data_IF_307683247641
#
_entry.id   IF_307683247641
#
_cell.length_a   1.000
_cell.length_b   1.000
_cell.length_c   1.000
_cell.angle_alpha   90.00
_cell.angle_beta   90.00
_cell.angle_gamma   90.00
#
_symmetry.space_group_name_H-M   'P 1'
#
loop_
_entity.id
_entity.type
_entity.pdbx_description
1 polymer ?
#
# COMPACT_ATOMS: atom_id res chain seq x y z
N UNK A 1 -2.14 -1.39 22.67
CA UNK A 1 -1.14 -2.01 21.33
C UNK A 1 -0.57 -1.17 21.29
N UNK A 2 1.32 -1.15 21.64
CA UNK A 2 2.20 -0.57 22.12
C UNK A 2 2.05 0.62 23.34
N UNK A 3 0.94 0.46 23.92
CA UNK A 3 0.89 1.70 24.40
C UNK A 3 1.18 2.78 24.30
N UNK A 4 1.47 3.49 23.12
CA UNK A 4 1.33 4.82 22.79
C UNK A 4 3.11 5.12 22.91
N UNK A 5 4.35 4.09 22.45
CA UNK A 5 5.62 4.01 23.32
C UNK A 5 5.87 4.72 21.84
N UNK A 6 6.35 6.12 22.23
CA UNK A 6 6.37 7.51 20.86
C UNK A 6 8.32 6.86 20.81
N UNK A 7 8.52 6.37 21.84
CA UNK A 7 10.65 6.32 22.11
C UNK A 7 10.93 5.35 21.00
N UNK A 8 9.83 4.20 20.90
CA UNK A 8 10.17 2.93 20.18
C UNK A 8 10.24 3.52 19.10
N UNK A 9 8.96 3.97 18.41
CA UNK A 9 8.16 4.42 17.75
C UNK A 9 9.54 5.53 16.53
N UNK A 10 10.22 6.37 17.58
CA UNK A 10 11.06 7.06 16.95
C UNK A 10 12.35 6.12 16.60
N UNK A 11 12.63 5.00 16.88
CA UNK A 11 13.72 4.69 16.95
C UNK A 11 13.80 3.16 15.90
N UNK A 12 12.57 2.82 15.59
CA UNK A 12 12.65 1.66 14.44
C UNK A 12 11.71 2.20 13.40
N UNK A 13 11.94 1.51 12.45
CA UNK A 13 11.77 2.12 10.87
C UNK A 13 10.09 1.57 10.61
N UNK A 14 9.25 2.27 10.23
CA UNK A 14 8.19 1.93 10.01
C UNK A 14 7.45 0.35 9.92
N UNK A 15 8.22 0.49 8.61
CA UNK A 15 8.06 -1.16 7.71
C UNK A 15 8.07 -2.58 9.21
N UNK A 16 8.82 -2.23 10.47
CA UNK A 16 9.71 -3.07 11.00
C UNK A 16 8.34 -3.61 11.97
N UNK A 17 6.99 -2.14 12.14
CA UNK A 17 6.17 -2.12 13.14
C UNK A 17 5.26 -2.36 12.42
N UNK A 18 5.14 -2.27 11.04
CA UNK A 18 3.99 -1.99 10.28
C UNK A 18 4.51 -3.13 9.08
N UNK A 19 4.90 -4.07 8.81
CA UNK A 19 5.15 -4.95 7.54
C UNK A 19 4.06 -4.87 6.62
N UNK A 20 4.52 -5.00 5.44
CA UNK A 20 3.62 -4.80 4.43
C UNK A 20 3.09 -6.08 4.21
N UNK A 21 2.06 -6.49 3.95
CA UNK A 21 1.57 -7.68 3.39
C UNK A 21 2.05 -8.81 2.30
N UNK A 22 2.23 -7.86 1.14
CA UNK A 22 2.52 -8.27 -0.27
C UNK A 22 3.98 -8.55 -0.18
N UNK A 23 5.26 -7.94 0.80
CA UNK A 23 6.67 -7.96 0.82
C UNK A 23 7.52 -8.25 2.25
N UNK A 24 6.35 -8.86 3.43
CA UNK A 24 6.97 -9.03 4.16
C UNK A 24 6.67 -9.82 5.20
N UNK A 25 5.82 -11.14 4.65
CA UNK A 25 5.57 -12.55 4.84
C UNK A 25 6.40 -13.25 5.97
N UNK A 26 7.23 -12.90 6.00
CA UNK A 26 8.93 -13.51 6.54
C UNK A 26 8.42 -12.96 7.90
N UNK A 27 8.66 -11.46 8.12
CA UNK A 27 8.49 -10.82 9.40
C UNK A 27 7.36 -10.80 10.09
N UNK A 28 5.83 -10.81 9.18
CA UNK A 28 4.71 -11.28 9.78
C UNK A 28 4.67 -12.48 10.71
N UNK A 29 5.46 -13.56 9.95
CA UNK A 29 5.50 -14.86 11.12
C UNK A 29 6.44 -14.57 11.80
N UNK A 30 7.42 -14.20 12.06
CA UNK A 30 8.03 -14.09 13.16
C UNK A 30 7.50 -12.53 14.16
N UNK A 31 6.47 -11.92 14.15
CA UNK A 31 6.31 -10.98 14.95
C UNK A 31 4.98 -11.79 15.83
N UNK A 32 4.98 -11.39 17.24
CA UNK A 32 4.07 -11.75 18.27
C UNK A 32 3.15 -11.12 18.22
N UNK A 33 1.65 -11.69 18.43
CA UNK A 33 0.47 -10.84 18.69
C UNK A 33 0.59 -10.31 19.97
N UNK A 34 -0.37 -9.20 19.78
CA UNK A 34 -1.33 -8.63 18.19
C UNK A 34 -0.10 -7.54 17.34
N UNK A 35 -0.53 -8.54 16.27
CA UNK A 35 0.49 -7.99 15.06
C UNK A 35 -0.69 -6.40 14.53
N UNK A 36 0.52 -5.52 14.18
CA UNK A 36 -0.30 -4.38 12.72
C UNK A 36 0.04 -4.58 11.24
N UNK A 37 -0.31 -5.46 10.65
CA UNK A 37 -0.10 -5.33 9.03
C UNK A 37 -0.58 -4.64 8.35
N UNK A 38 -0.15 -3.58 7.42
CA UNK A 38 -0.81 -3.48 6.29
C UNK A 38 -0.74 -3.66 5.05
N UNK A 39 -1.74 -3.18 4.16
CA UNK A 39 -1.70 -3.76 2.87
C UNK A 39 -2.86 -2.58 1.74
N UNK A 40 -1.85 -2.98 0.55
CA UNK A 40 -2.86 -2.47 -0.34
C UNK A 40 -3.69 -2.96 -1.21
N UNK A 41 -4.07 -4.53 -0.98
CA UNK A 41 -4.44 -5.39 -1.53
C UNK A 41 -6.20 -5.42 -1.25
N UNK A 42 -7.27 -5.02 -2.51
CA UNK A 42 -8.53 -5.09 -2.05
C UNK A 42 -9.02 -6.58 -1.02
N UNK A 43 -9.57 -6.29 -0.43
CA UNK A 43 -10.90 -7.36 0.72
C UNK A 43 -10.37 -8.44 -0.14
N UNK A 44 -11.01 -8.94 -1.41
CA UNK A 44 -11.30 -10.01 -2.25
C UNK A 44 -10.36 -11.02 -2.26
N UNK A 45 -9.04 -10.19 -2.17
CA UNK A 45 -7.40 -10.94 -2.43
C UNK A 45 -6.52 -11.13 -1.04
N UNK A 46 -7.62 -11.19 0.06
CA UNK A 46 -7.18 -11.17 1.12
C UNK A 46 -7.61 -12.71 1.89
N UNK A 47 -6.26 -13.04 2.39
CA UNK A 47 -6.82 -14.73 3.07
C UNK A 47 -8.43 -14.53 3.85
N UNK A 48 -8.41 -16.01 3.37
CA UNK A 48 -9.93 -16.07 4.00
C UNK A 48 -10.05 -16.30 5.35
N UNK A 49 -8.82 -16.43 5.77
CA UNK A 49 -8.50 -16.36 7.56
C UNK A 49 -9.69 -14.88 8.10
N UNK A 50 -9.21 -14.43 7.53
CA UNK A 50 -9.91 -13.13 8.31
C UNK A 50 -11.15 -13.03 8.29
N UNK A 51 -11.98 -13.91 7.39
CA UNK A 51 -13.21 -14.41 8.04
C UNK A 51 -13.26 -15.11 9.15
N UNK A 52 -12.28 -16.29 9.53
CA UNK A 52 -12.75 -16.68 10.95
C UNK A 52 -12.15 -16.32 12.04
N UNK A 53 -10.42 -15.38 11.70
CA UNK A 53 -10.06 -14.87 12.93
C UNK A 53 -10.43 -13.49 13.36
N UNK A 54 -11.48 -12.88 12.32
CA UNK A 54 -12.15 -11.58 12.57
C UNK A 54 -11.13 -10.63 13.35
N UNK A 55 -10.21 -10.83 12.37
CA UNK A 55 -9.09 -9.02 12.88
C UNK A 55 -9.73 -7.88 12.59
N UNK A 56 -9.47 -6.80 13.90
CA UNK A 56 -9.92 -5.19 13.20
C UNK A 56 -9.06 -4.92 12.07
N UNK A 57 -9.96 -4.12 10.83
CA UNK A 57 -9.49 -3.70 9.96
C UNK A 57 -9.87 -2.38 9.99
N UNK A 58 -8.72 -1.38 9.22
CA UNK A 58 -9.20 -0.19 9.47
C UNK A 58 -8.57 0.24 7.49
N UNK A 59 -9.68 0.29 6.81
CA UNK A 59 -9.49 1.01 5.64
C UNK A 59 -9.43 2.63 5.30
N UNK A 60 -8.69 3.20 5.16
CA UNK A 60 -8.26 4.47 5.03
C UNK A 60 -8.37 4.79 3.18
N UNK A 61 -9.56 5.81 3.25
CA UNK A 61 -9.91 6.53 1.88
C UNK A 61 -9.41 7.62 1.96
N UNK A 62 -9.30 8.33 0.79
CA UNK A 62 -8.69 9.79 0.25
C UNK A 62 -9.59 10.58 -1.10
N UNK A 63 -9.89 11.78 -0.81
CA UNK A 63 -10.01 11.83 -2.54
C UNK A 63 -9.27 11.40 -3.58
N UNK A 64 -9.39 10.96 -4.80
CA UNK A 64 -8.97 10.55 -6.00
C UNK A 64 -7.86 11.52 -6.37
N UNK A 65 -8.41 12.96 -6.36
CA UNK A 65 -7.61 13.74 -6.85
C UNK A 65 -6.23 13.90 -6.42
N UNK A 66 -6.04 13.45 -4.94
CA UNK A 66 -5.14 13.78 -4.16
C UNK A 66 -4.48 12.77 -4.13
N UNK A 67 -5.26 11.09 -4.39
CA UNK A 67 -4.05 10.22 -4.62
C UNK A 67 -3.36 10.02 -6.06
N UNK A 68 -3.99 10.67 -6.99
CA UNK A 68 -3.44 10.85 -8.27
C UNK A 68 -2.10 11.36 -8.63
N UNK A 69 -2.39 12.78 -7.59
CA UNK A 69 -1.02 13.80 -7.62
C UNK A 69 -0.37 13.02 -6.64
N UNK A 70 -0.18 12.61 -5.39
CA UNK A 70 0.64 11.87 -4.56
C UNK A 70 1.14 10.65 -5.53
N UNK A 71 0.77 10.16 -5.76
CA UNK A 71 1.12 8.82 -6.51
C UNK A 71 1.70 9.13 -8.02
N UNK A 72 1.67 9.83 -8.58
CA UNK A 72 2.49 11.08 -9.65
C UNK A 72 3.54 11.16 -8.97
N UNK A 73 3.46 12.30 -8.03
CA UNK A 73 5.26 12.58 -7.66
C UNK A 73 5.95 11.61 -6.45
N UNK A 74 5.24 10.83 -6.12
CA UNK A 74 5.79 9.15 -5.56
C UNK A 74 6.77 8.47 -6.82
N UNK A 75 5.90 7.85 -7.41
CA UNK A 75 6.58 7.26 -8.18
C UNK A 75 7.72 7.60 -9.63
N UNK A 76 6.99 8.66 -9.92
CA UNK A 76 8.10 9.59 -10.78
C UNK A 76 8.92 10.31 -10.49
N UNK A 77 8.97 11.15 -9.56
CA UNK A 77 9.44 12.39 -9.11
C UNK A 77 10.59 11.62 -8.09
N UNK A 78 10.21 11.07 -7.30
CA UNK A 78 10.27 10.47 -6.19
C UNK A 78 11.51 9.55 -6.09
N UNK A 79 10.45 8.63 -6.72
CA UNK A 79 11.43 7.08 -6.86
C UNK A 79 12.08 6.80 -8.29
N UNK A 80 11.57 7.59 -9.21
CA UNK A 80 11.81 7.18 -10.62
C UNK A 80 11.76 6.04 -10.75
N UNK A 81 11.03 5.38 -10.24
CA UNK A 81 10.61 3.37 -10.10
C UNK A 81 9.52 3.74 -11.32
N UNK A 82 8.98 4.07 -12.25
CA UNK A 82 8.16 3.94 -13.42
C UNK A 82 8.52 5.09 -14.20
N UNK A 83 8.98 4.02 -15.93
CA UNK A 83 9.30 4.75 -16.75
C UNK A 83 8.27 5.71 -17.60
N UNK A 84 8.00 7.18 -17.06
CA UNK A 84 6.64 7.24 -17.95
C UNK A 84 7.33 8.61 -18.66
N UNK A 85 7.08 9.12 -19.71
CA UNK A 85 7.49 10.10 -20.50
C UNK A 85 6.27 11.22 -20.45
N UNK A 86 5.13 11.14 -20.40
CA UNK A 86 3.84 12.06 -20.75
C UNK A 86 3.50 12.90 -19.82
N UNK A 87 2.49 13.16 -19.61
CA UNK A 87 2.54 14.80 -19.11
C UNK A 87 0.74 14.35 -17.52
N UNK A 88 1.43 15.20 -17.13
CA UNK A 88 0.30 15.01 -15.49
C UNK A 88 -0.95 14.80 -16.33
N UNK A 89 -1.50 15.37 -16.83
CA UNK A 89 -3.20 15.06 -17.79
C UNK A 89 -2.99 13.44 -18.36
N UNK A 90 -2.06 12.90 -18.83
CA UNK A 90 -1.89 11.47 -19.40
C UNK A 90 -2.08 11.23 -17.83
N UNK A 91 -0.95 10.86 -17.08
CA UNK A 91 -1.36 10.11 -16.12
C UNK A 91 -2.66 10.39 -14.90
N UNK A 92 -3.24 11.13 -15.36
CA UNK A 92 -4.83 11.63 -14.94
C UNK A 92 -5.62 10.12 -15.79
N UNK A 93 -5.65 10.25 -16.97
CA UNK A 93 -6.20 9.42 -18.12
C UNK A 93 -5.92 7.99 -17.46
N UNK A 94 -4.54 7.90 -16.93
CA UNK A 94 -4.36 6.27 -17.52
C UNK A 94 -4.83 5.93 -15.43
N UNK A 95 -4.76 7.05 -14.98
CA UNK A 95 -5.25 6.61 -13.29
C UNK A 95 -6.86 6.47 -13.24
N UNK A 96 -7.73 6.87 -13.87
CA UNK A 96 -8.77 6.92 -14.02
C UNK A 96 -9.82 5.97 -14.95
N UNK A 97 -8.64 5.34 -15.89
CA UNK A 97 -8.81 4.14 -16.62
C UNK A 97 -8.40 3.01 -16.15
N UNK A 98 -8.07 3.06 -15.22
CA UNK A 98 -7.45 1.62 -14.12
C UNK A 98 -6.25 1.23 -14.59
N UNK A 99 -5.58 2.24 -15.83
CA UNK A 99 -4.58 1.64 -16.37
C UNK A 99 -2.77 2.19 -15.29
N UNK A 100 -3.17 3.18 -14.95
CA UNK A 100 -2.48 3.94 -14.12
C UNK A 100 -1.92 3.22 -12.34
N UNK A 101 -2.51 2.33 -12.44
CA UNK A 101 -2.09 1.61 -11.44
C UNK A 101 -1.32 0.40 -11.07
N UNK A 102 -0.25 0.41 -11.64
CA UNK A 102 0.75 -0.82 -11.77
C UNK A 102 1.06 -1.25 -13.42
N UNK A 103 2.31 -1.22 -13.78
CA UNK A 103 2.30 -2.50 -14.69
C UNK A 103 2.04 -3.63 -14.72
N UNK A 104 0.59 -3.78 -14.77
CA UNK A 104 -0.28 -5.02 -14.64
C UNK A 104 -0.62 -5.01 -16.42
N UNK A 105 -0.26 -5.40 -16.84
CA UNK A 105 -0.58 -5.59 -18.30
C UNK A 105 -1.69 -6.19 -18.23
N UNK A 106 -2.89 -5.20 -17.94
CA UNK A 106 -4.25 -5.29 -18.74
C UNK A 106 -4.04 -5.23 -20.43
N UNK A 107 -4.07 -5.92 -21.28
CA UNK A 107 -4.57 -6.60 -22.18
C UNK A 107 -3.92 -6.35 -23.41
N UNK A 108 -3.06 -7.50 -23.44
CA UNK A 108 -2.80 -7.87 -25.29
C UNK A 108 -3.92 -7.75 -25.75
N UNK A 109 -4.25 -7.29 -26.92
CA UNK A 109 -4.55 -7.24 -27.88
C UNK A 109 -4.19 -7.60 -29.08
#
# INVERSE_FOLDING_TARGET
MNDADFEKAAKTNLEQRFPYFETGLDRIAKTPSPRLIECHLPLSLLPDQINEKKPKIVYVARNPEDIVFSYYTFAIKFMNSVPFTGTFEDYCRLFVTDKGRVGLKSDYG
#
